data_IF_848620991783
#
_entry.id   IF_848620991783
#
_cell.length_a   1.000
_cell.length_b   1.000
_cell.length_c   1.000
_cell.angle_alpha   90.00
_cell.angle_beta   90.00
_cell.angle_gamma   90.00
#
_symmetry.space_group_name_H-M   'P 1'
#
loop_
_entity.id
_entity.type
_entity.pdbx_description
1 polymer ?
#
# COMPACT_ATOMS: atom_id res chain seq x y z
N UNK A 1 5.54 -1.71 27.45
CA UNK A 1 6.10 -2.39 26.11
C UNK A 1 5.33 -1.73 25.25
N UNK A 2 6.57 -0.61 23.94
CA UNK A 2 6.39 0.31 23.80
C UNK A 2 5.62 -0.26 21.83
N UNK A 3 4.73 0.12 21.33
CA UNK A 3 3.69 -0.26 20.60
C UNK A 3 4.60 0.47 19.26
N UNK A 4 5.41 -0.59 18.66
CA UNK A 4 6.38 -0.13 17.80
C UNK A 4 5.40 -1.02 16.94
N UNK A 5 4.36 -1.17 16.48
CA UNK A 5 3.67 -1.92 15.72
C UNK A 5 3.39 -1.39 14.14
N UNK A 6 3.87 -1.51 13.33
CA UNK A 6 3.81 -1.54 12.24
C UNK A 6 4.45 -0.11 11.03
N UNK A 7 5.21 0.52 11.63
CA UNK A 7 5.38 1.80 10.66
C UNK A 7 5.81 1.49 9.72
N UNK A 8 5.31 1.48 8.85
CA UNK A 8 5.30 1.49 6.81
C UNK A 8 6.49 2.27 6.69
N UNK A 9 8.15 2.35 6.11
CA UNK A 9 8.73 3.68 6.40
C UNK A 9 8.59 3.99 5.27
N UNK A 10 8.67 5.62 5.04
CA UNK A 10 8.74 6.64 3.92
C UNK A 10 9.55 5.67 2.83
N UNK A 11 8.90 6.19 1.46
CA UNK A 11 8.83 5.99 0.36
C UNK A 11 10.69 5.85 0.09
N UNK A 12 11.00 7.22 0.39
CA UNK A 12 12.44 7.54 -0.19
C UNK A 12 13.03 7.81 1.33
N UNK A 13 13.96 7.02 2.01
CA UNK A 13 14.60 7.23 2.66
C UNK A 13 15.39 8.67 3.44
N UNK A 14 15.97 9.39 1.96
CA UNK A 14 16.79 10.78 2.27
C UNK A 14 15.57 11.60 1.96
N UNK A 15 14.88 12.55 2.43
CA UNK A 15 14.04 13.41 2.63
C UNK A 15 15.02 15.07 2.07
N UNK A 16 16.37 15.04 2.50
CA UNK A 16 16.65 16.02 2.17
C UNK A 16 16.90 16.57 0.63
N UNK A 17 16.35 15.86 -0.59
CA UNK A 17 16.18 16.52 -1.36
C UNK A 17 14.97 17.81 -1.54
N UNK A 18 14.19 17.64 -0.40
CA UNK A 18 12.94 18.58 -0.50
C UNK A 18 12.96 19.98 0.73
N UNK A 19 12.97 21.26 0.58
CA UNK A 19 12.92 22.48 1.79
C UNK A 19 11.80 22.19 2.28
N UNK A 20 11.88 22.54 3.76
CA UNK A 20 11.15 22.43 4.42
C UNK A 20 9.52 22.29 4.68
N UNK A 21 8.69 22.60 3.59
CA UNK A 21 6.90 22.30 3.61
C UNK A 21 7.03 21.28 2.87
N UNK A 22 8.23 20.16 2.21
CA UNK A 22 8.50 19.40 1.57
C UNK A 22 8.34 17.87 2.01
N UNK A 23 8.57 18.03 3.27
CA UNK A 23 8.54 16.63 3.85
C UNK A 23 6.54 16.17 3.99
N UNK A 24 5.85 17.42 4.74
CA UNK A 24 4.72 17.17 4.41
C UNK A 24 3.91 16.92 3.24
N UNK A 25 4.56 17.32 1.71
CA UNK A 25 3.89 17.10 0.65
C UNK A 25 4.42 15.73 -0.16
N UNK A 26 5.35 15.53 0.43
CA UNK A 26 6.11 14.19 0.06
C UNK A 26 5.37 12.84 0.83
N UNK A 27 5.33 13.07 2.19
CA UNK A 27 4.29 12.31 3.52
C UNK A 27 2.65 12.12 2.20
N UNK A 28 1.76 13.37 1.73
CA UNK A 28 1.09 13.39 1.34
C UNK A 28 0.63 12.68 -0.38
N UNK A 29 1.92 12.72 -0.92
CA UNK A 29 1.93 12.24 -1.93
C UNK A 29 2.25 10.67 -1.69
N UNK A 30 2.76 10.18 -0.91
CA UNK A 30 3.52 8.89 -0.76
C UNK A 30 1.74 7.63 0.04
N UNK A 31 1.00 9.00 0.63
CA UNK A 31 0.15 8.63 1.05
C UNK A 31 -1.14 8.29 -0.45
N UNK A 32 -0.83 9.43 -1.09
CA UNK A 32 -1.88 9.15 -2.32
C UNK A 32 -1.82 7.68 -2.99
N UNK A 33 -0.30 7.62 -3.56
CA UNK A 33 0.01 6.25 -4.22
C UNK A 33 -0.17 5.05 -3.50
N UNK A 34 0.06 4.98 -2.10
CA UNK A 34 -0.43 4.14 -1.50
C UNK A 34 -1.71 3.48 -1.25
N UNK A 35 -2.96 5.02 -1.24
CA UNK A 35 -4.20 4.45 -1.33
C UNK A 35 -4.56 3.94 -2.76
N UNK A 36 -4.08 4.87 -3.69
CA UNK A 36 -4.19 4.33 -5.41
C UNK A 36 -3.58 2.89 -5.57
N UNK A 37 -2.53 2.34 -4.60
CA UNK A 37 -2.27 1.05 -4.93
C UNK A 37 -2.99 -0.10 -4.04
N UNK A 38 -3.34 0.53 -3.25
CA UNK A 38 -4.22 -0.36 -2.02
C UNK A 38 -3.19 -1.06 -0.89
N UNK A 39 -1.69 -1.00 -0.94
CA UNK A 39 -1.27 -0.88 0.42
C UNK A 39 0.32 -0.18 -0.13
N UNK A 40 1.19 -0.69 0.84
CA UNK A 40 2.20 0.03 0.82
C UNK A 40 3.51 0.09 -0.07
N UNK A 41 3.43 -0.74 -1.33
CA UNK A 41 4.23 -0.57 -2.57
C UNK A 41 5.72 -0.66 -2.41
N UNK A 42 6.62 0.12 -1.59
CA UNK A 42 7.58 -0.02 -1.34
C UNK A 42 8.04 0.75 0.09
N UNK A 43 9.35 0.77 0.68
CA UNK A 43 9.87 -0.26 0.36
C UNK A 43 10.07 -1.71 0.89
N UNK A 44 11.00 -2.44 0.68
CA UNK A 44 10.67 -4.40 1.50
C UNK A 44 10.38 -3.96 2.87
N UNK A 45 9.45 -4.51 3.72
CA UNK A 45 9.62 -4.11 4.69
C UNK A 45 8.54 -5.55 5.86
N UNK A 46 8.64 -5.67 6.92
CA UNK A 46 8.01 -6.55 7.98
C UNK A 46 6.51 -5.78 7.65
N UNK A 47 5.59 -7.44 7.63
CA UNK A 47 4.24 -6.53 7.90
C UNK A 47 3.66 -7.75 8.54
N UNK A 48 2.74 -7.21 9.32
CA UNK A 48 1.62 -8.23 10.13
C UNK A 48 0.62 -7.94 10.28
N UNK A 49 -0.70 -8.20 10.56
CA UNK A 49 -2.10 -7.92 10.42
C UNK A 49 -2.48 -9.30 10.60
N UNK A 50 -3.97 -9.27 10.25
CA UNK A 50 -5.00 -10.12 9.96
C UNK A 50 -5.55 -9.87 9.11
N UNK A 51 -6.44 -10.93 8.49
CA UNK A 51 -7.21 -11.30 7.18
C UNK A 51 -8.67 -12.04 7.59
N UNK A 52 -9.66 -11.05 6.96
CA UNK A 52 -11.15 -11.50 7.30
C UNK A 52 -11.13 -12.34 5.60
N UNK A 53 -11.74 -14.02 6.23
CA UNK A 53 -12.36 -14.43 5.29
C UNK A 53 -13.49 -15.45 5.26
N UNK A 54 -14.10 -15.70 4.44
CA UNK A 54 -15.23 -16.05 4.36
C UNK A 54 -15.08 -18.41 4.14
N UNK A 55 -13.54 -18.51 4.25
CA UNK A 55 -13.23 -19.45 4.23
C UNK A 55 -12.94 -19.80 2.20
N UNK A 56 -12.31 -21.19 2.03
CA UNK A 56 -12.00 -21.31 1.09
C UNK A 56 -10.75 -22.00 0.92
N UNK A 57 -10.23 -22.46 -0.38
CA UNK A 57 -8.90 -22.64 -0.66
C UNK A 57 -8.20 -21.40 -0.74
N UNK A 58 -8.18 -20.46 -1.41
CA UNK A 58 -7.22 -19.08 -1.36
C UNK A 58 -7.60 -17.95 -0.62
N UNK A 59 -6.42 -17.17 -0.23
CA UNK A 59 -6.73 -15.91 -0.22
C UNK A 59 -5.91 -14.99 -0.45
N UNK A 60 -5.84 -13.83 -0.20
CA UNK A 60 -4.92 -12.80 -0.73
C UNK A 60 -4.80 -12.53 0.60
N UNK A 61 -3.21 -11.73 0.47
CA UNK A 61 -2.18 -11.38 1.11
C UNK A 61 -2.94 -9.59 1.06
N UNK A 62 -2.14 -8.92 2.47
CA UNK A 62 -2.67 -7.61 1.36
C UNK A 62 -1.24 -6.97 1.34
N UNK A 63 -0.86 -7.29 0.63
CA UNK A 63 0.58 -6.89 -0.51
C UNK A 63 1.54 -7.85 -1.33
N UNK A 64 1.53 -7.38 -2.71
CA UNK A 64 2.16 -8.13 -3.99
C UNK A 64 3.45 -8.19 -3.61
N UNK A 65 4.25 -9.09 -4.05
CA UNK A 65 5.75 -8.89 -3.95
C UNK A 65 6.31 -9.28 -2.33
N UNK A 66 5.82 -10.92 -2.26
CA UNK A 66 6.20 -11.05 -1.24
C UNK A 66 7.32 -11.90 -0.75
N UNK A 67 8.47 -11.22 -0.02
CA UNK A 67 9.73 -11.68 -0.34
C UNK A 67 9.81 -13.27 0.64
N UNK A 68 9.16 -12.86 1.86
CA UNK A 68 9.07 -14.11 2.89
C UNK A 68 7.73 -14.04 3.75
N UNK A 69 7.27 -15.15 3.87
CA UNK A 69 6.26 -15.72 5.38
C UNK A 69 6.63 -15.61 6.28
N UNK A 70 6.78 -15.50 7.17
CA UNK A 70 7.25 -15.96 8.49
C UNK A 70 6.66 -16.85 9.34
N UNK A 71 5.19 -16.19 9.45
CA UNK A 71 3.62 -17.01 10.37
C UNK A 71 2.98 -16.65 9.43
N UNK A 72 1.94 -17.62 9.49
CA UNK A 72 0.63 -17.73 9.29
C UNK A 72 -0.14 -18.76 9.88
N UNK A 73 -0.92 -18.00 10.41
CA UNK A 73 -1.96 -18.82 11.70
C UNK A 73 -3.31 -18.79 11.69
N UNK A 74 -3.91 -19.45 12.25
CA UNK A 74 -5.39 -19.20 13.04
C UNK A 74 -5.39 -18.53 13.74
N UNK A 75 -6.70 -18.17 14.04
CA UNK A 75 -7.62 -17.13 14.87
C UNK A 75 -6.68 -18.01 16.39
N UNK A 76 -6.87 -19.55 16.59
CA UNK A 76 -6.05 -20.01 18.08
C UNK A 76 -4.33 -19.94 17.92
N UNK A 77 -4.06 -19.94 16.84
CA UNK A 77 -2.35 -19.86 16.80
C UNK A 77 -1.85 -21.06 16.05
N UNK A 78 -2.77 -21.86 15.84
CA UNK A 78 -2.30 -22.63 14.61
C UNK A 78 -1.70 -22.86 13.39
N UNK A 79 -0.86 -23.21 13.25
CA UNK A 79 0.18 -23.13 11.87
C UNK A 79 -0.66 -23.82 11.00
N UNK A 80 -0.73 -22.98 9.85
CA UNK A 80 -1.99 -23.16 8.33
C UNK A 80 -0.60 -23.46 7.26
N UNK A 81 -1.02 -24.70 6.80
CA UNK A 81 0.22 -25.70 5.69
C UNK A 81 -0.74 -24.60 4.91
N UNK A 82 0.39 -24.06 3.68
CA UNK A 82 0.10 -23.24 2.22
C UNK A 82 0.96 -23.59 1.29
N UNK A 83 0.83 -23.03 0.13
CA UNK A 83 1.40 -22.82 -0.58
C UNK A 83 1.37 -21.16 -1.29
N UNK A 84 2.16 -20.26 -2.05
CA UNK A 84 2.16 -18.92 -2.22
C UNK A 84 2.68 -18.88 -3.47
N UNK A 85 2.34 -17.18 -4.02
CA UNK A 85 3.16 -16.85 -4.87
C UNK A 85 3.17 -15.52 -4.48
N UNK A 86 4.84 -15.30 -4.87
CA UNK A 86 5.17 -14.21 -4.21
C UNK A 86 4.71 -13.25 -5.08
N UNK A 87 4.84 -13.04 -6.46
CA UNK A 87 4.38 -11.76 -7.00
C UNK A 87 3.01 -11.22 -6.97
N UNK A 88 2.35 -12.13 -6.71
CA UNK A 88 0.64 -11.90 -6.30
C UNK A 88 0.06 -11.54 -5.04
N UNK A 89 1.04 -12.29 -3.67
CA UNK A 89 0.06 -12.37 -2.54
C UNK A 89 -0.71 -13.45 -2.68
N UNK A 90 -0.81 -14.74 -3.40
CA UNK A 90 -1.87 -15.33 -3.28
C UNK A 90 -1.49 -16.39 -2.53
N UNK A 91 -2.28 -17.11 -2.00
CA UNK A 91 -1.87 -17.83 -0.61
C UNK A 91 -2.97 -18.79 -0.91
N UNK A 92 -2.86 -20.05 -1.63
CA UNK A 92 -3.58 -21.34 -1.19
C UNK A 92 -3.01 -22.47 -0.34
N UNK A 93 -4.35 -22.96 0.53
CA UNK A 93 -4.08 -23.75 1.44
C UNK A 93 -4.16 -25.14 1.10
N UNK A 94 -3.21 -25.79 1.67
CA UNK A 94 -3.07 -27.05 1.33
C UNK A 94 -3.36 -28.16 2.41
N UNK A 95 -4.16 -27.60 3.44
CA UNK A 95 -5.06 -28.37 4.21
C UNK A 95 -6.70 -28.95 4.20
N UNK A 96 -7.01 -28.16 3.28
CA UNK A 96 -8.68 -28.51 2.87
C UNK A 96 -9.36 -26.83 2.61
N UNK A 97 -8.57 -26.14 3.08
CA UNK A 97 -9.49 -24.69 3.11
C UNK A 97 -8.38 -23.76 4.42
N UNK A 98 -9.17 -22.60 4.13
CA UNK A 98 -8.75 -21.77 5.31
C UNK A 98 -9.89 -21.23 6.65
N UNK A 99 -9.85 -20.80 7.75
CA UNK A 99 -10.94 -20.70 8.31
C UNK A 99 -11.68 -19.74 8.37
N UNK A 100 -13.00 -19.84 7.97
CA UNK A 100 -14.02 -18.60 8.19
C UNK A 100 -13.97 -17.92 9.20
N UNK A 101 -14.27 -15.92 8.96
CA UNK A 101 -14.54 -14.99 9.64
C UNK A 101 -13.32 -13.86 10.06
N UNK A 102 -14.05 -13.37 11.02
CA UNK A 102 -13.22 -11.80 10.99
C UNK A 102 -11.94 -12.12 11.92
N UNK A 103 -11.02 -11.37 11.45
CA UNK A 103 -9.72 -11.89 12.24
C UNK A 103 -9.04 -13.41 12.03
N UNK A 104 -9.91 -14.16 11.22
CA UNK A 104 -9.90 -15.26 11.14
C UNK A 104 -8.49 -16.43 10.73
N UNK A 105 -7.01 -15.51 10.69
CA UNK A 105 -5.77 -15.58 9.95
C UNK A 105 -4.88 -14.83 10.31
N UNK A 106 -3.99 -14.95 11.37
CA UNK A 106 -2.98 -13.90 11.47
C UNK A 106 -1.72 -13.97 10.37
N UNK A 107 -1.40 -12.96 9.64
CA UNK A 107 0.23 -12.67 8.89
C UNK A 107 1.11 -12.18 9.53
N UNK A 108 2.39 -12.90 9.38
CA UNK A 108 3.26 -11.81 9.32
C UNK A 108 4.49 -12.08 8.17
N UNK A 109 4.81 -11.19 7.69
CA UNK A 109 5.35 -11.30 6.18
C UNK A 109 6.86 -10.12 6.13
N UNK A 110 7.56 -10.42 4.66
CA UNK A 110 7.90 -9.68 4.23
C UNK A 110 7.55 -9.25 2.86
N UNK A 111 7.66 -7.95 2.59
CA UNK A 111 6.74 -7.61 1.22
C UNK A 111 7.42 -6.15 0.75
N UNK A 112 7.30 -5.73 -0.66
CA UNK A 112 7.46 -4.52 -0.82
C UNK A 112 8.36 -4.68 -1.91
N UNK A 113 8.58 -3.83 -3.10
CA UNK A 113 9.76 -3.83 -3.94
C UNK A 113 11.35 -2.68 -3.07
N UNK A 114 12.75 -3.71 -3.12
CA UNK A 114 13.57 -2.28 -2.52
C UNK A 114 13.59 -1.25 -3.45
N UNK A 115 13.28 -1.29 -4.81
CA UNK A 115 13.74 -0.70 -5.66
C UNK A 115 12.25 -0.62 -6.87
N UNK A 116 12.07 0.56 -6.74
CA UNK A 116 10.57 0.89 -8.26
C UNK A 116 10.82 2.22 -8.40
N UNK A 117 11.53 2.40 -9.61
CA UNK A 117 11.67 3.69 -9.52
C UNK A 117 10.93 4.46 -10.52
N UNK A 118 10.21 3.95 -11.20
CA UNK A 118 8.43 4.27 -11.87
C UNK A 118 7.50 5.16 -10.87
N UNK A 119 7.81 4.20 -9.96
CA UNK A 119 6.82 4.51 -8.21
C UNK A 119 7.49 5.70 -7.60
N UNK A 120 8.98 5.71 -7.47
CA UNK A 120 9.59 6.72 -7.26
C UNK A 120 9.22 7.87 -8.18
N UNK A 121 9.53 8.01 -9.52
CA UNK A 121 9.09 9.11 -10.33
C UNK A 121 8.07 9.57 -9.83
N UNK A 122 6.64 8.97 -9.93
CA UNK A 122 5.30 9.43 -10.23
C UNK A 122 5.47 10.27 -8.12
N UNK A 123 6.14 9.91 -7.32
CA UNK A 123 6.22 10.40 -6.00
C UNK A 123 6.71 11.56 -5.84
N UNK A 124 7.90 11.58 -6.72
CA UNK A 124 8.76 12.79 -7.00
C UNK A 124 8.13 14.16 -7.85
N UNK A 125 7.07 13.76 -8.74
CA UNK A 125 6.31 14.19 -9.53
C UNK A 125 5.02 15.28 -8.92
N UNK A 126 4.55 14.17 -8.49
CA UNK A 126 3.21 14.67 -7.33
C UNK A 126 3.57 15.39 -6.29
N UNK A 127 4.58 15.51 -5.39
CA UNK A 127 5.37 16.08 -4.11
C UNK A 127 5.38 17.33 -5.09
N UNK A 128 6.42 17.24 -5.78
CA UNK A 128 7.07 19.09 -6.83
C UNK A 128 5.36 19.48 -7.22
N UNK A 129 4.38 18.83 -7.54
CA UNK A 129 3.60 19.57 -8.30
C UNK A 129 2.63 19.97 -7.22
N UNK A 130 2.50 19.57 -6.21
CA UNK A 130 1.73 20.33 -4.79
C UNK A 130 2.61 21.26 -4.31
N UNK A 131 4.06 21.84 -4.53
CA UNK A 131 4.45 22.59 -4.39
C UNK A 131 4.93 23.61 -5.03
N UNK A 132 4.55 23.35 -6.40
CA UNK A 132 4.23 24.82 -7.40
C UNK A 132 3.25 25.31 -7.25
N UNK A 133 2.27 25.27 -6.55
CA UNK A 133 0.77 25.94 -6.50
C UNK A 133 0.76 26.89 -5.86
N UNK A 134 0.86 28.29 -5.70
CA UNK A 134 0.30 28.69 -4.21
C UNK A 134 -0.86 28.49 -4.30
N UNK A 135 -1.88 28.31 -5.00
CA UNK A 135 -3.39 27.96 -5.02
C UNK A 135 -3.31 26.47 -5.39
N UNK A 136 -2.29 25.63 -5.55
CA UNK A 136 -2.50 24.23 -5.93
C UNK A 136 -3.48 23.42 -5.76
N UNK A 137 -3.98 23.84 -4.76
CA UNK A 137 -5.44 22.52 -4.17
C UNK A 137 -6.90 23.15 -5.15
N UNK A 138 -6.75 23.89 -6.17
CA UNK A 138 -7.83 24.08 -7.01
C UNK A 138 -7.57 23.51 -7.97
N UNK A 139 -8.26 22.24 -8.52
CA UNK A 139 -8.39 21.40 -9.88
C UNK A 139 -9.89 21.59 -10.42
N UNK A 140 -10.08 22.98 -10.18
CA UNK A 140 -11.73 23.64 -10.87
C UNK A 140 -12.09 24.84 -10.32
N UNK A 141 -11.83 26.37 -11.06
CA UNK A 141 -12.82 26.98 -10.86
C UNK A 141 -14.21 26.86 -12.17
N UNK A 142 -14.99 26.44 -11.20
CA UNK A 142 -16.42 26.53 -12.01
C UNK A 142 -17.08 27.93 -11.05
N UNK A 143 -17.24 28.58 -11.71
CA UNK A 143 -17.77 30.14 -11.96
C UNK A 143 -19.40 29.83 -11.47
N UNK A 144 -19.76 29.76 -10.93
CA UNK A 144 -21.35 29.21 -10.04
C UNK A 144 -21.50 28.00 -9.27
N UNK A 145 -21.42 28.25 -7.94
CA UNK A 145 -22.27 27.17 -7.29
C UNK A 145 -21.47 25.73 -7.09
N UNK A 146 -20.00 25.85 -6.54
CA UNK A 146 -19.78 24.10 -6.67
C UNK A 146 -18.49 24.29 -5.50
N UNK A 147 -18.74 23.34 -4.38
CA UNK A 147 -17.46 22.86 -3.48
C UNK A 147 -16.40 22.27 -4.29
N UNK A 148 -15.25 23.31 -4.25
CA UNK A 148 -13.91 22.94 -3.99
C UNK A 148 -13.60 21.90 -3.21
N UNK A 149 -13.15 21.02 -3.33
CA UNK A 149 -12.61 19.52 -3.10
C UNK A 149 -11.11 19.84 -2.76
N UNK A 150 -11.00 20.19 -1.74
CA UNK A 150 -9.40 20.28 -1.31
C UNK A 150 -8.61 18.89 -1.13
N UNK A 151 -8.27 18.33 -2.37
CA UNK A 151 -7.28 17.46 -2.26
C UNK A 151 -5.65 17.53 -2.38
N UNK A 152 -4.91 17.22 -1.17
CA UNK A 152 -3.51 18.03 -0.74
C UNK A 152 -2.52 17.96 -2.18
N UNK A 153 -2.84 16.18 -2.58
CA UNK A 153 -2.10 15.84 -3.70
C UNK A 153 -2.95 14.87 -4.36
N UNK A 154 -3.21 15.04 -5.85
CA UNK A 154 -4.09 14.45 -7.04
C UNK A 154 -2.87 13.73 -7.80
N UNK A 155 -3.14 12.57 -8.35
CA UNK A 155 -2.60 11.49 -8.87
C UNK A 155 -3.33 12.05 -10.42
N UNK A 156 -2.38 12.50 -11.53
CA UNK A 156 -2.78 12.48 -12.39
C UNK A 156 -2.86 11.26 -13.76
N UNK A 157 -4.14 11.46 -14.63
CA UNK A 157 -3.92 9.94 -14.92
C UNK A 157 -3.21 9.18 -15.40
N UNK A 158 -2.40 9.72 -15.83
CA UNK A 158 -0.80 9.10 -16.37
C UNK A 158 0.00 8.76 -15.43
N UNK A 159 0.03 9.13 -14.06
CA UNK A 159 0.50 8.82 -13.03
C UNK A 159 -0.81 7.24 -12.19
N UNK A 160 -1.26 7.37 -12.54
CA UNK A 160 -2.11 6.32 -12.04
C UNK A 160 -2.21 5.23 -13.13
N UNK A 161 -1.89 5.42 -14.07
CA UNK A 161 -1.35 4.25 -15.24
C UNK A 161 0.04 3.55 -14.80
N UNK A 162 0.82 4.36 -14.61
CA UNK A 162 2.15 3.99 -14.53
C UNK A 162 2.02 3.12 -12.76
N UNK A 163 0.87 3.24 -12.22
CA UNK A 163 1.18 2.62 -10.47
C UNK A 163 -0.26 1.43 -11.05
N UNK A 164 -0.77 1.07 -12.00
CA UNK A 164 -1.61 0.36 -12.52
C UNK A 164 -0.83 -1.32 -11.93
N UNK A 165 0.22 -1.54 -12.61
CA UNK A 165 1.21 -3.07 -12.27
C UNK A 165 0.83 -3.20 -10.84
N UNK A 166 1.52 -1.93 -10.00
CA UNK A 166 1.13 -2.51 -8.31
C UNK A 166 0.33 -1.88 -7.74
N UNK A 167 -0.98 -2.16 -8.07
CA UNK A 167 -2.36 -2.01 -8.05
C UNK A 167 -2.88 -3.56 -6.93
N UNK A 168 -3.18 -3.68 -5.54
CA UNK A 168 -3.34 -4.75 -5.45
C UNK A 168 -4.88 -5.07 -6.17
N UNK A 169 -5.25 -6.55 -6.15
CA UNK A 169 -5.76 -6.97 -7.18
C UNK A 169 -6.88 -7.64 -6.00
N UNK A 170 -8.56 -8.20 -6.81
CA UNK A 170 -9.45 -8.66 -5.87
C UNK A 170 -9.08 -10.00 -6.01
N UNK A 171 -9.21 -11.15 -4.96
CA UNK A 171 -9.27 -12.53 -5.33
C UNK A 171 -9.58 -12.78 -7.04
N UNK A 172 -9.33 -14.31 -7.55
CA UNK A 172 -9.39 -14.76 -8.64
C UNK A 172 -10.74 -15.32 -8.72
#
# INVERSE_FOLDING_TARGET
MSDEANVIPDMIADPSAFEDDAAFRLKAAQAAIRRECGWHVMPNTALSGVINTRGGSVIRLPAHHVTSIESLTDRDGNKLAYAYDPETGLVESLSGGFPAGIAAIRYEIHAGYDDAPDVQSVLISAAKRAGMSPLGLITSQSTNGSSASFDVVSLMQSEKDKLKPYKLGGLP
#
